data_IF_882647192395
#
_entry.id   IF_882647192395
#
_cell.length_a   1.000
_cell.length_b   1.000
_cell.length_c   1.000
_cell.angle_alpha   90.00
_cell.angle_beta   90.00
_cell.angle_gamma   90.00
#
_symmetry.space_group_name_H-M   'P 1'
#
loop_
_entity.id
_entity.type
_entity.pdbx_description
1 polymer ?
#
# COMPACT_ATOMS: atom_id res chain seq x y z
N UNK A 1 -2.64 19.83 10.67
CA UNK A 1 -2.55 19.05 9.78
C UNK A 1 -1.63 17.99 11.02
N UNK A 2 -1.52 16.78 11.69
CA UNK A 2 -0.54 16.38 12.29
C UNK A 2 0.05 15.49 11.55
N UNK A 3 1.30 15.67 10.93
CA UNK A 3 2.08 14.51 10.52
C UNK A 3 2.12 13.39 11.46
N UNK A 4 1.24 12.01 11.35
CA UNK A 4 1.41 10.93 11.91
C UNK A 4 2.69 10.45 11.11
N UNK A 5 4.10 10.01 11.94
CA UNK A 5 5.19 9.81 10.93
C UNK A 5 4.81 7.97 11.22
N UNK A 6 5.08 7.16 9.82
CA UNK A 6 4.99 5.63 9.84
C UNK A 6 5.17 4.83 11.03
N UNK A 7 3.83 4.96 12.09
CA UNK A 7 3.97 4.23 12.95
C UNK A 7 3.21 2.53 12.97
N UNK A 8 3.75 1.90 13.56
CA UNK A 8 2.93 0.64 13.31
C UNK A 8 2.63 0.05 14.50
N UNK A 9 2.22 1.45 15.73
CA UNK A 9 1.84 0.85 16.54
C UNK A 9 0.92 2.41 16.76
N UNK A 10 -0.48 2.06 17.51
CA UNK A 10 -0.91 3.64 17.40
C UNK A 10 -1.81 3.28 18.82
N UNK A 11 -1.92 4.88 19.20
CA UNK A 11 -2.76 5.43 20.46
C UNK A 11 -4.20 5.06 20.21
N UNK A 12 -5.34 4.82 21.40
CA UNK A 12 -6.75 5.10 21.30
C UNK A 12 -7.24 6.43 20.12
N UNK A 13 -6.38 7.54 20.38
CA UNK A 13 -6.70 8.92 19.93
C UNK A 13 -6.08 8.93 18.58
N UNK A 14 -5.19 8.01 17.54
CA UNK A 14 -4.79 7.97 16.30
C UNK A 14 -6.11 7.07 15.73
N UNK A 15 -6.57 6.27 16.16
CA UNK A 15 -7.56 5.57 15.88
C UNK A 15 -8.56 5.76 16.30
N UNK A 16 -8.85 6.46 16.64
CA UNK A 16 -10.33 7.36 16.74
C UNK A 16 -10.41 8.47 15.52
N UNK A 17 -9.27 9.26 15.25
CA UNK A 17 -8.87 9.76 14.46
C UNK A 17 -9.47 9.03 13.25
N UNK A 18 -8.72 7.99 12.63
CA UNK A 18 -8.70 6.96 12.10
C UNK A 18 -10.21 6.67 11.14
N UNK A 19 -10.80 6.13 12.23
CA UNK A 19 -11.70 5.60 12.30
C UNK A 19 -12.90 6.88 12.24
N UNK A 20 -12.73 8.13 12.35
CA UNK A 20 -14.12 8.53 12.71
C UNK A 20 -14.83 8.52 14.04
N UNK A 21 -14.25 8.66 14.87
CA UNK A 21 -14.97 8.20 16.14
C UNK A 21 -14.53 8.61 17.21
N UNK A 22 -15.55 8.84 18.75
CA UNK A 22 -14.84 9.18 19.46
C UNK A 22 -13.91 8.11 20.10
N UNK A 23 -12.47 8.91 21.16
CA UNK A 23 -11.46 7.53 21.84
C UNK A 23 -12.22 6.69 23.08
N UNK A 24 -13.56 6.70 23.26
CA UNK A 24 -14.06 6.27 23.92
C UNK A 24 -14.84 5.19 23.51
N UNK A 25 -15.02 5.15 22.29
CA UNK A 25 -15.71 4.23 21.50
C UNK A 25 -14.31 3.18 21.27
N UNK A 26 -13.34 3.59 20.61
CA UNK A 26 -11.90 2.99 20.36
C UNK A 26 -11.52 1.85 21.81
N UNK A 27 -11.70 2.95 22.88
CA UNK A 27 -11.29 1.92 24.14
C UNK A 27 -12.24 0.93 24.58
N UNK A 28 -13.55 0.91 24.00
CA UNK A 28 -14.84 -0.15 24.42
C UNK A 28 -14.64 -1.31 23.21
N UNK A 29 -14.36 -1.25 22.27
CA UNK A 29 -13.59 -2.02 20.81
C UNK A 29 -12.45 -2.91 21.66
N UNK A 30 -11.20 -2.00 22.54
CA UNK A 30 -10.15 -2.46 22.86
C UNK A 30 -10.91 -3.62 23.68
N UNK A 31 -11.44 -3.24 24.67
CA UNK A 31 -11.97 -3.60 25.77
C UNK A 31 -12.46 -4.69 25.84
N UNK A 32 -13.77 -4.88 25.19
CA UNK A 32 -14.34 -6.02 24.90
C UNK A 32 -13.52 -6.85 23.70
N UNK A 33 -12.11 -6.86 23.56
CA UNK A 33 -11.43 -7.91 22.63
C UNK A 33 -11.88 -7.63 21.05
N UNK A 34 -12.75 -7.04 20.88
CA UNK A 34 -12.85 -6.82 18.86
C UNK A 34 -12.07 -6.12 18.72
N UNK A 35 -10.97 -4.94 19.00
CA UNK A 35 -10.11 -4.87 18.44
C UNK A 35 -8.95 -4.88 19.11
N UNK A 36 -7.84 -6.00 18.72
CA UNK A 36 -6.38 -6.50 18.89
C UNK A 36 -5.38 -5.53 19.34
N UNK A 37 -4.78 -5.61 20.30
CA UNK A 37 -3.63 -5.08 20.97
C UNK A 37 -3.21 -4.78 22.42
N UNK A 38 -2.59 -3.83 23.52
CA UNK A 38 -1.66 -4.38 24.09
C UNK A 38 -1.88 -2.68 25.15
N UNK A 39 -1.30 -2.98 26.23
CA UNK A 39 -1.56 -2.38 27.34
C UNK A 39 0.62 -2.18 27.60
N UNK A 40 0.69 -1.20 27.91
CA UNK A 40 1.84 -0.48 28.24
C UNK A 40 2.14 -0.82 30.09
N UNK A 41 2.71 -2.37 30.17
CA UNK A 41 2.65 -2.48 31.62
C UNK A 41 3.17 -1.32 32.38
N UNK A 42 2.53 -1.10 33.77
CA UNK A 42 2.79 0.13 34.76
C UNK A 42 1.87 1.33 34.12
N UNK A 43 1.19 1.31 33.20
CA UNK A 43 0.02 2.64 32.22
C UNK A 43 -1.28 1.81 32.37
N UNK A 44 -2.21 2.75 32.31
CA UNK A 44 -3.72 2.19 31.27
C UNK A 44 -3.74 2.69 29.81
N UNK A 45 -2.22 2.82 29.21
CA UNK A 45 -2.30 3.33 27.76
C UNK A 45 -2.44 2.27 26.47
N UNK A 46 -3.26 2.37 26.71
CA UNK A 46 -4.00 1.48 25.21
C UNK A 46 -2.54 1.32 23.72
N UNK A 47 -2.11 0.10 22.90
CA UNK A 47 -1.01 0.33 21.92
C UNK A 47 -1.79 -0.71 21.07
N UNK A 48 -2.18 0.07 19.97
CA UNK A 48 -2.98 -0.94 18.80
C UNK A 48 -1.82 -0.86 17.65
N UNK A 49 -1.70 -2.46 17.25
CA UNK A 49 -0.55 -2.40 16.33
C UNK A 49 -1.69 -2.08 15.00
N UNK A 50 -0.86 -1.62 13.83
CA UNK A 50 -1.63 -1.15 12.61
C UNK A 50 -2.38 -2.15 11.74
N UNK A 51 -1.61 -3.20 11.74
CA UNK A 51 -2.14 -4.34 11.22
C UNK A 51 -3.03 -5.47 11.73
N UNK A 52 -3.57 -5.03 13.24
CA UNK A 52 -4.82 -5.28 14.22
C UNK A 52 -5.78 -4.82 13.55
N UNK A 53 -5.51 -3.39 13.43
CA UNK A 53 -6.86 -1.94 13.44
C UNK A 53 -6.91 -2.10 12.30
N UNK A 54 -5.73 -2.56 11.06
CA UNK A 54 -6.62 -2.88 9.40
C UNK A 54 -7.46 -4.04 9.49
N UNK A 55 -6.81 -5.46 9.88
CA UNK A 55 -8.11 -6.51 10.22
C UNK A 55 -9.69 -6.05 10.60
N UNK A 56 -9.49 -5.24 11.62
CA UNK A 56 -10.92 -4.91 12.34
C UNK A 56 -11.96 -4.02 11.22
N UNK A 57 -10.89 -2.92 10.73
CA UNK A 57 -11.85 -2.06 10.33
C UNK A 57 -12.38 -2.58 8.64
N UNK A 58 -11.63 -4.09 8.08
CA UNK A 58 -12.27 -5.04 7.07
C UNK A 58 -13.43 -5.60 7.43
N UNK A 59 -13.33 -6.10 8.82
CA UNK A 59 -14.21 -6.77 9.49
C UNK A 59 -15.65 -6.25 9.91
N UNK A 60 -15.33 -5.25 10.14
CA UNK A 60 -16.41 -4.24 10.53
C UNK A 60 -16.88 -2.93 9.03
N UNK A 61 -16.25 -3.34 7.77
CA UNK A 61 -16.69 -2.29 6.99
C UNK A 61 -16.12 -1.22 6.91
N UNK A 62 -15.27 -0.63 8.03
CA UNK A 62 -14.97 0.35 8.07
C UNK A 62 -14.02 1.23 7.09
N UNK A 63 -14.32 2.45 6.15
CA UNK A 63 -13.61 2.38 5.35
C UNK A 63 -11.50 3.01 5.49
N UNK A 64 -10.47 2.49 4.84
CA UNK A 64 -9.20 2.53 5.51
C UNK A 64 -9.11 3.63 4.96
N UNK A 65 -9.61 4.73 4.49
CA UNK A 65 -8.84 5.95 3.62
C UNK A 65 -8.36 7.28 4.75
N UNK A 66 -8.87 6.66 6.27
CA UNK A 66 -8.38 6.96 7.18
C UNK A 66 -6.83 6.61 7.77
N UNK A 67 -6.17 6.05 7.13
CA UNK A 67 -4.52 5.17 7.19
C UNK A 67 -3.83 6.01 6.78
N UNK A 68 -3.74 7.08 5.76
CA UNK A 68 -2.83 7.50 5.81
C UNK A 68 -1.84 8.22 6.06
N UNK A 69 -0.92 7.63 6.86
CA UNK A 69 -0.10 7.78 7.53
C UNK A 69 1.28 8.19 7.69
N UNK A 70 1.70 9.50 6.86
CA UNK A 70 2.64 9.26 5.99
C UNK A 70 3.09 9.79 4.77
N UNK A 71 3.88 10.02 4.07
CA UNK A 71 3.87 10.01 2.34
C UNK A 71 3.46 8.66 1.96
N UNK A 72 3.23 8.40 0.57
CA UNK A 72 2.98 7.61 -0.43
C UNK A 72 4.09 7.07 -0.50
N UNK A 73 4.32 5.70 -0.50
CA UNK A 73 5.21 4.63 -0.46
C UNK A 73 5.32 3.67 -1.61
N UNK A 74 6.12 4.06 -2.24
CA UNK A 74 5.84 3.10 -4.08
C UNK A 74 7.18 2.43 -4.25
N UNK A 75 7.12 1.09 -4.74
CA UNK A 75 8.10 0.30 -5.26
C UNK A 75 7.89 0.36 -6.42
N UNK A 76 8.69 0.73 -7.60
CA UNK A 76 9.10 0.35 -8.64
C UNK A 76 9.42 -0.55 -9.00
N UNK A 77 8.97 -2.22 -9.78
CA UNK A 77 9.62 -2.83 -10.39
C UNK A 77 9.84 -3.15 -11.44
N UNK A 78 11.60 -2.80 -12.23
CA UNK A 78 11.27 -2.38 -13.78
C UNK A 78 13.11 -2.45 -13.58
N UNK A 79 13.02 -3.39 -15.03
CA UNK A 79 14.37 -3.51 -15.47
C UNK A 79 15.27 -2.61 -15.94
N UNK A 80 14.01 -1.64 -16.93
CA UNK A 80 14.40 -0.13 -17.93
C UNK A 80 14.60 0.57 -16.85
N UNK A 81 16.10 1.26 -16.93
CA UNK A 81 17.01 2.09 -15.61
C UNK A 81 16.56 3.93 -16.01
N UNK A 82 16.13 4.13 -17.60
CA UNK A 82 16.15 5.09 -17.88
C UNK A 82 14.65 5.83 -17.90
N UNK A 83 13.51 4.58 -17.53
CA UNK A 83 11.98 4.82 -17.33
C UNK A 83 11.83 5.19 -16.25
N UNK A 84 12.93 3.86 -15.56
CA UNK A 84 12.58 4.00 -13.90
C UNK A 84 13.14 5.50 -12.92
N UNK A 85 14.21 6.14 -13.89
CA UNK A 85 15.02 7.00 -13.51
C UNK A 85 13.33 8.51 -13.43
N UNK A 86 13.01 8.39 -14.90
CA UNK A 86 11.88 9.52 -14.99
C UNK A 86 10.86 9.38 -13.97
N UNK A 87 10.65 7.98 -13.75
CA UNK A 87 9.00 7.66 -12.83
C UNK A 87 9.96 8.19 -12.02
N UNK A 88 10.43 7.72 -11.11
CA UNK A 88 11.19 8.43 -9.63
C UNK A 88 11.43 9.60 -9.47
N UNK A 89 11.75 10.14 -10.29
CA UNK A 89 12.20 11.70 -10.29
C UNK A 89 10.85 12.39 -10.10
N UNK A 90 9.63 12.02 -10.90
CA UNK A 90 8.49 13.15 -10.72
C UNK A 90 7.56 12.56 -9.28
N UNK A 91 7.80 11.72 -8.99
CA UNK A 91 7.09 10.76 -8.03
C UNK A 91 7.61 11.50 -6.65
N UNK A 92 9.28 11.44 -6.53
CA UNK A 92 9.53 12.44 -5.35
C UNK A 92 9.35 13.59 -5.19
N UNK A 93 9.47 14.33 -6.88
CA UNK A 93 9.78 15.90 -7.22
C UNK A 93 8.25 16.64 -6.76
N UNK A 94 6.94 15.71 -7.80
CA UNK A 94 5.98 16.41 -7.92
C UNK A 94 4.79 15.83 -6.54
N UNK A 95 5.14 14.72 -6.39
CA UNK A 95 3.81 14.18 -5.69
C UNK A 95 4.37 13.63 -3.90
N UNK A 96 5.25 14.12 -4.01
CA UNK A 96 6.02 13.80 -2.63
C UNK A 96 6.05 12.55 -2.12
N UNK A 97 6.26 11.57 -3.00
CA UNK A 97 6.30 9.95 -2.66
C UNK A 97 7.17 9.36 -2.36
N UNK A 98 7.68 9.02 -0.93
CA UNK A 98 8.74 7.86 -0.81
C UNK A 98 9.18 6.62 -2.02
N UNK A 99 10.23 6.94 -2.96
CA UNK A 99 10.34 5.75 -3.77
C UNK A 99 11.69 4.76 -3.66
N UNK A 100 11.32 3.65 -3.64
CA UNK A 100 12.40 2.57 -3.51
C UNK A 100 12.22 1.70 -5.38
N UNK A 101 13.65 1.47 -5.44
CA UNK A 101 13.39 0.78 -6.77
C UNK A 101 13.94 -0.52 -7.15
N UNK A 102 13.73 -1.83 -7.55
CA UNK A 102 14.11 -3.01 -7.45
C UNK A 102 14.25 -3.43 -9.36
N UNK A 103 15.49 -3.53 -9.41
CA UNK A 103 15.39 -4.48 -11.20
C UNK A 103 15.16 -5.84 -11.23
N UNK A 104 15.37 -7.10 -10.17
CA UNK A 104 14.80 -8.28 -10.22
C UNK A 104 14.14 -8.50 -9.08
N UNK A 105 13.38 -9.81 -8.83
CA UNK A 105 12.48 -10.74 -7.82
C UNK A 105 13.05 -10.51 -6.65
N UNK A 106 14.59 -10.73 -6.28
CA UNK A 106 15.19 -11.28 -5.17
C UNK A 106 15.31 -9.38 -4.61
N UNK A 107 15.79 -8.47 -4.77
CA UNK A 107 15.50 -6.82 -4.86
C UNK A 107 14.47 -6.63 -4.05
N UNK A 108 13.12 -7.04 -4.94
CA UNK A 108 11.96 -6.27 -5.31
C UNK A 108 11.22 -7.30 -3.95
N UNK A 109 11.61 -8.54 -3.61
CA UNK A 109 11.08 -9.02 -2.35
C UNK A 109 11.78 -8.26 -0.88
N UNK A 110 12.99 -8.28 -1.09
CA UNK A 110 13.53 -7.31 0.20
C UNK A 110 13.30 -6.00 0.05
N UNK A 111 12.45 -4.94 -0.99
CA UNK A 111 12.19 -4.32 -0.23
C UNK A 111 10.75 -3.80 0.17
N UNK A 112 10.27 -4.77 -0.42
CA UNK A 112 8.70 -4.72 -0.16
C UNK A 112 8.47 -5.63 1.01
N UNK A 113 9.02 -6.24 1.85
CA UNK A 113 9.48 -6.51 3.16
C UNK A 113 9.86 -5.76 4.00
N UNK A 114 10.64 -4.73 3.76
CA UNK A 114 11.30 -3.59 4.22
C UNK A 114 10.73 -2.24 4.51
N UNK A 115 10.31 -1.91 3.22
CA UNK A 115 9.67 -0.63 3.17
C UNK A 115 8.51 -0.70 3.17
N UNK A 116 7.85 -2.02 3.13
CA UNK A 116 6.11 -1.90 2.70
C UNK A 116 5.31 -1.02 2.16
N UNK A 117 5.63 -1.23 0.83
CA UNK A 117 5.35 -0.11 0.29
C UNK A 117 3.45 0.32 -0.08
N UNK A 118 2.60 1.33 -0.22
CA UNK A 118 1.56 1.98 -0.51
C UNK A 118 0.83 0.57 -1.98
N UNK A 119 1.92 0.80 -2.87
CA UNK A 119 2.01 0.47 -4.15
C UNK A 119 3.37 0.00 -4.69
N UNK A 120 3.14 -0.94 -5.29
CA UNK A 120 3.98 -1.64 -6.45
C UNK A 120 3.36 -1.37 -7.85
N UNK A 121 4.26 -0.75 -8.66
CA UNK A 121 4.64 -0.65 -10.05
C UNK A 121 5.72 -1.54 -10.24
N UNK A 122 4.56 -2.71 -10.82
CA UNK A 122 5.36 -3.72 -11.67
C UNK A 122 5.18 -4.32 -13.28
N UNK A 123 6.66 -3.98 -13.54
CA UNK A 123 6.96 -4.47 -14.45
C UNK A 123 6.75 -5.86 -14.81
N UNK A 124 5.82 -6.54 -16.30
CA UNK A 124 5.28 -7.97 -15.99
C UNK A 124 6.75 -8.56 -17.28
N UNK A 125 7.70 -8.01 -17.49
CA UNK A 125 8.90 -8.60 -18.22
C UNK A 125 9.85 -8.63 -17.55
N UNK A 126 10.46 -8.08 -15.98
CA UNK A 126 11.53 -8.10 -15.60
C UNK A 126 11.71 -9.46 -15.25
N UNK A 127 13.30 -10.10 -15.72
CA UNK A 127 13.13 -10.92 -15.67
C UNK A 127 13.42 -12.35 -13.92
N UNK A 128 12.63 -13.33 -14.12
CA UNK A 128 12.55 -14.52 -13.11
C UNK A 128 11.37 -14.16 -12.16
N UNK A 129 10.69 -12.90 -12.82
CA UNK A 129 9.00 -12.51 -11.90
C UNK A 129 8.06 -13.02 -13.04
N UNK A 130 6.76 -13.40 -11.96
CA UNK A 130 6.19 -14.09 -12.46
C UNK A 130 4.85 -13.05 -11.82
N UNK A 131 4.07 -12.08 -12.59
CA UNK A 131 3.14 -11.07 -11.68
C UNK A 131 2.10 -11.87 -10.77
N UNK A 132 1.81 -12.87 -11.66
CA UNK A 132 0.63 -13.52 -11.20
C UNK A 132 0.91 -14.02 -9.36
N UNK A 133 2.40 -14.67 -9.51
CA UNK A 133 2.59 -15.40 -8.44
C UNK A 133 2.71 -14.20 -7.11
N UNK A 134 3.71 -13.22 -7.84
CA UNK A 134 3.52 -12.16 -6.91
C UNK A 134 2.98 -11.56 -6.04
N UNK A 135 1.94 -11.38 -7.42
CA UNK A 135 0.52 -10.92 -6.53
C UNK A 135 -0.50 -11.67 -5.55
N UNK A 136 -0.39 -13.29 -5.76
CA UNK A 136 -0.93 -13.95 -4.58
C UNK A 136 0.30 -13.58 -3.76
N UNK A 137 1.38 -13.73 -3.68
CA UNK A 137 1.99 -14.07 -2.22
C UNK A 137 1.77 -12.58 -1.50
N UNK A 138 1.80 -11.10 -2.08
CA UNK A 138 1.19 -10.07 -1.82
C UNK A 138 -0.52 -10.39 -0.98
N UNK A 139 -1.25 -10.70 -1.60
CA UNK A 139 -2.44 -10.86 -1.21
C UNK A 139 -1.89 -12.47 0.10
N UNK A 140 -1.45 -13.08 0.63
CA UNK A 140 -1.59 -13.74 1.31
C UNK A 140 -0.76 -13.36 2.68
N UNK A 141 0.53 -12.29 2.27
CA UNK A 141 0.92 -11.86 3.37
C UNK A 141 0.17 -10.86 4.65
N UNK A 142 0.67 -10.95 5.98
CA UNK A 142 -0.28 -10.31 6.78
C UNK A 142 0.15 -8.77 6.42
N UNK A 143 1.54 -8.43 5.88
CA UNK A 143 1.78 -7.18 6.15
C UNK A 143 1.73 -6.42 4.76
N UNK A 144 1.42 -7.15 3.57
CA UNK A 144 1.09 -6.69 2.14
C UNK A 144 0.03 -7.06 1.74
N UNK A 145 -0.81 -7.22 2.38
CA UNK A 145 -2.13 -7.63 1.44
C UNK A 145 -3.28 -6.49 1.33
N UNK A 146 -2.89 -5.26 1.78
CA UNK A 146 -3.25 -4.22 1.18
C UNK A 146 -2.68 -3.13 0.01
N UNK A 147 -1.30 -3.94 0.16
CA UNK A 147 -0.30 -3.22 -0.87
C UNK A 147 -1.17 -3.30 -2.40
N UNK A 148 -1.30 -2.11 -3.12
CA UNK A 148 -1.89 -2.11 -4.62
C UNK A 148 -0.68 -2.24 -5.02
N UNK A 149 -1.48 -3.22 -6.49
CA UNK A 149 -0.64 -3.81 -7.23
C UNK A 149 -0.71 -3.38 -8.93
N UNK A 150 -0.17 -2.44 -9.67
CA UNK A 150 0.02 -1.87 -10.58
C UNK A 150 0.70 -2.33 -12.04
N UNK A 151 0.25 -3.29 -12.33
CA UNK A 151 1.43 -3.71 -13.49
C UNK A 151 1.36 -3.16 -14.61
N UNK A 152 2.42 -3.09 -15.03
CA UNK A 152 3.12 -2.10 -16.43
C UNK A 152 3.68 -3.32 -17.58
N UNK A 153 3.31 -3.04 -18.97
CA UNK A 153 3.54 -3.96 -19.78
C UNK A 153 4.07 -2.99 -21.38
N UNK A 154 4.73 -3.55 -21.99
CA UNK A 154 5.04 -2.68 -23.51
C UNK A 154 3.99 -4.09 -24.48
N UNK A 155 4.15 -4.93 -23.90
CA UNK A 155 3.38 -6.01 -24.80
C UNK A 155 2.25 -6.40 -25.14
N UNK A 156 1.33 -6.34 -24.26
CA UNK A 156 0.03 -6.20 -23.92
C UNK A 156 -0.88 -5.30 -24.80
N UNK A 157 -2.15 -5.39 -25.26
CA UNK A 157 -3.07 -4.54 -25.72
C UNK A 157 -4.04 -3.96 -24.52
N UNK A 158 -4.31 -2.72 -24.95
CA UNK A 158 -5.42 -2.32 -24.03
C UNK A 158 -6.66 -2.88 -23.41
N UNK A 159 -6.68 -3.69 -24.47
CA UNK A 159 -8.13 -4.89 -24.11
C UNK A 159 -7.89 -5.96 -23.28
N UNK A 160 -6.26 -6.41 -23.29
CA UNK A 160 -5.60 -7.37 -22.76
C UNK A 160 -4.93 -7.10 -21.10
N UNK A 161 -4.97 -6.01 -21.04
CA UNK A 161 -4.13 -4.84 -19.75
C UNK A 161 -5.55 -5.16 -18.88
N UNK A 162 -6.88 -4.39 -19.20
CA UNK A 162 -7.70 -4.38 -19.14
C UNK A 162 -8.23 -5.60 -18.03
N UNK A 163 -8.05 -6.75 -18.75
CA UNK A 163 -8.04 -8.21 -18.31
C UNK A 163 -7.19 -8.66 -16.93
N UNK A 164 -6.53 -7.59 -16.61
CA UNK A 164 -5.27 -7.95 -15.58
C UNK A 164 -6.28 -7.37 -14.25
N UNK A 165 -6.99 -6.38 -14.55
CA UNK A 165 -7.93 -5.89 -13.05
C UNK A 165 -8.93 -7.21 -13.06
N UNK A 166 -9.35 -8.12 -14.05
CA UNK A 166 -10.13 -9.03 -13.78
C UNK A 166 -9.44 -9.94 -13.25
N UNK A 167 -8.18 -10.19 -13.12
CA UNK A 167 -7.06 -11.02 -12.62
C UNK A 167 -6.78 -10.39 -11.20
N UNK A 168 -7.34 -9.51 -10.30
CA UNK A 168 -7.14 -8.99 -9.15
C UNK A 168 -6.09 -8.06 -9.28
N UNK A 169 -4.96 -7.52 -9.97
CA UNK A 169 -4.66 -6.38 -10.04
C UNK A 169 -5.22 -4.90 -9.93
N UNK A 170 -4.44 -4.11 -8.93
CA UNK A 170 -5.73 -2.72 -8.63
C UNK A 170 -5.71 -2.04 -10.25
N UNK A 171 -4.97 -2.13 -11.24
CA UNK A 171 -4.28 -1.34 -11.89
C UNK A 171 -3.58 -1.41 -13.35
N UNK A 172 -3.36 -1.13 -14.25
CA UNK A 172 -2.33 -1.62 -15.75
C UNK A 172 -2.55 -0.38 -16.06
N UNK A 173 -0.90 -0.87 -16.73
CA UNK A 173 -0.32 0.65 -17.25
C UNK A 173 0.56 0.11 -18.57
N UNK A 174 0.15 0.91 -19.83
CA UNK A 174 0.42 0.58 -21.10
C UNK A 174 1.92 1.37 -21.10
N UNK A 175 2.71 0.79 -21.82
CA UNK A 175 3.87 1.35 -21.99
C UNK A 175 4.04 1.02 -23.68
N UNK A 176 4.33 2.68 -23.61
CA UNK A 176 4.94 4.13 -23.15
C UNK A 176 3.87 4.98 -22.68
N UNK A 177 4.27 5.64 -21.57
CA UNK A 177 3.10 6.39 -21.18
C UNK A 177 3.66 7.55 -19.97
N UNK A 178 3.03 8.47 -20.06
CA UNK A 178 2.98 9.57 -19.52
C UNK A 178 3.22 9.39 -17.90
N UNK A 179 4.54 10.21 -17.40
CA UNK A 179 4.43 10.01 -15.88
C UNK A 179 2.95 10.44 -15.21
N UNK A 180 2.53 11.18 -15.79
CA UNK A 180 0.72 11.63 -15.14
C UNK A 180 0.00 10.42 -15.50
N UNK A 181 -0.18 9.35 -16.18
CA UNK A 181 -0.93 8.51 -15.96
C UNK A 181 -0.16 7.55 -15.06
N UNK A 182 0.86 7.15 -14.56
CA UNK A 182 1.35 6.39 -13.63
C UNK A 182 0.75 7.29 -12.00
N UNK A 183 1.02 8.52 -11.99
CA UNK A 183 0.04 9.31 -10.89
C UNK A 183 -0.94 8.93 -10.76
N UNK A 184 -1.83 9.05 -11.55
CA UNK A 184 -3.47 9.27 -11.77
C UNK A 184 -3.75 7.64 -11.30
N UNK A 185 -2.80 6.63 -11.87
CA UNK A 185 -3.14 5.24 -11.40
C UNK A 185 -2.86 4.81 -10.16
N UNK A 186 -1.93 5.42 -9.55
CA UNK A 186 -1.66 5.44 -8.13
C UNK A 186 -2.49 5.66 -7.06
N UNK A 187 -3.01 7.17 -7.60
CA UNK A 187 -3.66 8.12 -6.87
C UNK A 187 -5.37 6.86 -6.71
N UNK A 188 -5.47 7.06 -7.98
CA UNK A 188 -6.69 6.22 -8.19
C UNK A 188 -6.81 4.57 -7.48
N UNK A 189 -5.84 3.56 -7.11
CA UNK A 189 -5.39 2.41 -6.74
C UNK A 189 -5.52 2.64 -5.23
N UNK A 190 -5.13 3.54 -4.54
CA UNK A 190 -4.79 4.31 -3.30
C UNK A 190 -6.70 4.76 -2.97
N UNK A 191 -6.89 5.78 -3.86
CA UNK A 191 -8.37 5.74 -3.25
C UNK A 191 -8.98 4.97 -3.31
N UNK A 192 -10.00 5.01 -2.00
CA UNK A 192 -10.94 3.84 -1.41
C UNK A 192 -12.22 3.94 -2.05
N UNK A 193 -12.67 3.24 -3.51
CA UNK A 193 -13.69 3.47 -3.95
C UNK A 193 -14.93 3.52 -2.62
N UNK A 194 -15.82 4.43 -2.57
CA UNK A 194 -17.06 4.56 -1.83
C UNK A 194 -18.45 3.97 -2.50
#
# INVERSE_FOLDING_TARGET
MVELKAKDVLTTGEVARICNVAPRTVSKWFDSGQLKGYRIPGSKDRRIPLNGLIRFMKQHNIPLNGLHTGNTRVLIVDAERDIVAVIEKVLEDEARYEVEVADNAFTAGVLAEKFRPHVILLDMHVKDIDARRVLEQIRASADLQLTKVIVMSSRLTEGEGADQTHKGFDAFLKKPFHVRQALNAIEQATQVAY
#
